data_IF_153800028422
#
_entry.id   IF_153800028422
#
_cell.length_a   1.000
_cell.length_b   1.000
_cell.length_c   1.000
_cell.angle_alpha   90.00
_cell.angle_beta   90.00
_cell.angle_gamma   90.00
#
_symmetry.space_group_name_H-M   'P 1'
#
loop_
_entity.id
_entity.type
_entity.pdbx_description
1 polymer ?
#
# COMPACT_ATOMS: atom_id res chain seq x y z
N UNK A 1 19.96 -9.85 -9.33
CA UNK A 1 18.86 -10.33 -9.84
C UNK A 1 17.50 -11.18 -9.34
N UNK A 2 17.99 -12.56 -9.17
CA UNK A 2 17.19 -13.32 -8.81
C UNK A 2 16.79 -13.78 -7.50
N UNK A 3 17.38 -13.02 -6.45
CA UNK A 3 17.11 -12.84 -4.80
C UNK A 3 16.31 -11.74 -4.57
N UNK A 4 16.06 -10.67 -5.78
CA UNK A 4 15.86 -9.45 -5.23
C UNK A 4 14.54 -9.69 -5.75
N UNK A 5 14.27 -10.24 -6.97
CA UNK A 5 13.01 -11.05 -7.57
C UNK A 5 12.09 -11.30 -6.31
N UNK A 6 12.76 -12.52 -5.89
CA UNK A 6 11.81 -13.33 -4.84
C UNK A 6 11.49 -12.38 -3.74
N UNK A 7 12.30 -11.39 -3.37
CA UNK A 7 11.75 -10.64 -2.16
C UNK A 7 10.49 -9.80 -2.66
N UNK A 8 10.53 -9.22 -3.98
CA UNK A 8 9.38 -8.89 -4.60
C UNK A 8 8.37 -9.11 -4.77
N UNK A 9 8.25 -10.36 -5.43
CA UNK A 9 6.74 -11.67 -5.76
C UNK A 9 6.89 -11.91 -4.47
N UNK A 10 7.66 -12.05 -3.05
CA UNK A 10 6.98 -12.39 -1.84
C UNK A 10 6.28 -11.55 -0.97
N UNK A 11 6.91 -9.96 -1.58
CA UNK A 11 5.98 -9.03 -1.02
C UNK A 11 4.47 -8.97 -1.83
N UNK A 12 4.47 -9.17 -3.06
CA UNK A 12 2.78 -8.92 -3.85
C UNK A 12 2.13 -10.30 -3.55
N UNK A 13 2.65 -11.95 -2.64
CA UNK A 13 1.62 -12.76 -2.61
C UNK A 13 1.03 -11.87 -1.05
N UNK A 14 1.86 -11.62 -0.12
CA UNK A 14 0.99 -10.70 0.80
C UNK A 14 0.23 -9.64 0.87
N UNK A 15 0.74 -8.94 -0.47
CA UNK A 15 -0.74 -7.87 -0.86
C UNK A 15 -1.58 -8.37 -1.49
N UNK A 16 -1.68 -9.51 -2.19
CA UNK A 16 -2.76 -10.35 -2.82
C UNK A 16 -3.67 -11.11 -1.88
N UNK A 17 -2.58 -11.85 -0.64
CA UNK A 17 -3.54 -12.46 0.18
C UNK A 17 -4.12 -11.48 1.32
N UNK A 18 -3.82 -10.14 1.61
CA UNK A 18 -4.71 -8.96 2.50
C UNK A 18 -5.83 -8.72 1.63
N UNK A 19 -6.05 -8.65 -0.58
CA UNK A 19 -7.21 -8.49 -1.19
C UNK A 19 -8.08 -9.58 -0.83
N UNK A 20 -7.31 -11.06 -0.90
CA UNK A 20 -8.42 -12.21 -0.97
C UNK A 20 -8.73 -12.08 0.32
N UNK A 21 -7.88 -11.96 1.32
CA UNK A 21 -9.03 -12.43 2.57
C UNK A 21 -9.69 -11.32 2.73
N UNK A 22 -9.69 -9.98 2.56
CA UNK A 22 -10.59 -9.21 2.76
C UNK A 22 -11.99 -9.05 1.58
N UNK A 23 -11.70 -9.74 0.55
CA UNK A 23 -13.06 -10.06 -0.13
C UNK A 23 -13.83 -10.87 0.62
N UNK A 24 -13.28 -12.16 0.49
CA UNK A 24 -13.74 -13.22 1.51
C UNK A 24 -14.43 -13.09 2.43
N UNK A 25 -14.11 -12.23 3.14
CA UNK A 25 -15.11 -12.22 4.70
C UNK A 25 -15.39 -10.47 4.30
N UNK A 26 -15.62 -9.81 3.79
CA UNK A 26 -16.81 -9.07 3.35
C UNK A 26 -17.73 -9.55 2.40
N UNK A 27 -17.55 -10.82 1.50
CA UNK A 27 -18.66 -11.47 0.97
C UNK A 27 -19.79 -12.10 2.35
N UNK A 28 -18.53 -13.02 3.15
CA UNK A 28 -19.60 -13.88 4.42
C UNK A 28 -20.29 -12.24 5.20
N UNK A 29 -19.66 -11.49 5.11
CA UNK A 29 -20.40 -10.40 6.26
C UNK A 29 -21.36 -9.54 5.20
N UNK A 30 -21.48 -9.93 3.47
CA UNK A 30 -22.59 -8.72 3.05
C UNK A 30 -22.30 -7.38 3.24
N UNK A 31 -21.20 -7.02 3.49
CA UNK A 31 -21.05 -5.67 3.39
C UNK A 31 -19.03 -5.40 3.14
N UNK A 32 -18.62 -4.28 3.44
CA UNK A 32 -17.39 -4.02 2.90
C UNK A 32 -16.77 -3.79 4.21
N UNK A 33 -16.13 -4.89 5.01
CA UNK A 33 -15.01 -4.83 6.09
C UNK A 33 -13.88 -4.52 6.14
N UNK A 34 -12.79 -4.17 6.94
CA UNK A 34 -11.35 -3.86 7.02
C UNK A 34 -11.14 -5.00 8.32
N UNK A 35 -10.65 -6.24 7.54
CA UNK A 35 -10.41 -7.29 8.94
C UNK A 35 -8.61 -7.01 9.30
N UNK A 36 -8.27 -7.15 11.09
CA UNK A 36 -7.08 -6.94 11.50
C UNK A 36 -5.91 -7.62 10.61
N UNK A 37 -6.00 -9.18 10.19
CA UNK A 37 -5.30 -9.77 9.28
C UNK A 37 -5.00 -9.37 7.89
N UNK A 38 -5.70 -7.88 7.66
CA UNK A 38 -5.64 -7.42 6.30
C UNK A 38 -4.18 -6.43 6.53
N UNK A 39 -3.99 -5.77 7.59
CA UNK A 39 -3.50 -4.77 8.27
C UNK A 39 -1.96 -5.64 8.32
N UNK A 40 -2.29 -6.42 9.11
CA UNK A 40 -1.10 -8.07 9.60
C UNK A 40 -0.38 -8.11 8.09
N UNK A 41 -0.39 -8.54 7.23
CA UNK A 41 -0.11 -9.00 5.84
C UNK A 41 0.33 -7.45 5.19
N UNK A 42 -0.56 -6.89 5.02
CA UNK A 42 0.15 -5.32 4.31
C UNK A 42 1.55 -4.53 5.17
N UNK A 43 1.58 -4.83 6.61
CA UNK A 43 3.23 -4.58 7.09
C UNK A 43 3.53 -5.24 6.65
N UNK A 44 3.80 -6.60 6.75
CA UNK A 44 4.41 -7.80 6.34
C UNK A 44 4.80 -7.33 4.04
N UNK A 45 3.85 -7.49 3.51
CA UNK A 45 3.91 -7.06 2.16
C UNK A 45 5.05 -5.46 1.84
N UNK A 46 4.40 -4.60 2.94
CA UNK A 46 5.06 -2.91 2.65
C UNK A 46 6.32 -3.42 2.86
N UNK A 47 7.04 -3.87 4.14
CA UNK A 47 8.55 -4.21 4.67
C UNK A 47 9.25 -4.78 3.27
N UNK A 48 9.03 -5.91 3.30
CA UNK A 48 9.53 -6.78 2.24
C UNK A 48 9.33 -5.81 0.63
N UNK A 49 8.52 -5.18 0.28
CA UNK A 49 9.00 -4.24 -1.06
C UNK A 49 9.37 -2.92 -0.59
N UNK A 50 10.07 -2.45 0.82
CA UNK A 50 10.67 -1.57 0.82
C UNK A 50 11.90 -1.97 0.85
N UNK A 51 12.20 -3.00 1.32
CA UNK A 51 13.89 -4.25 1.04
C UNK A 51 13.88 -3.93 -0.63
N UNK A 52 12.88 -4.17 -1.40
CA UNK A 52 12.96 -4.68 -2.50
C UNK A 52 13.30 -3.20 -3.65
N UNK A 53 12.79 -2.47 -2.87
CA UNK A 53 12.91 -0.99 -3.42
C UNK A 53 13.88 -0.38 -3.51
N UNK A 54 14.82 -1.00 -2.16
CA UNK A 54 15.87 -0.36 -1.77
C UNK A 54 17.57 -0.88 -2.58
N UNK A 55 16.51 -2.45 -3.01
CA UNK A 55 17.57 -3.26 -3.88
C UNK A 55 17.58 -2.68 -5.43
N UNK A 56 16.39 -2.31 -5.47
CA UNK A 56 16.57 -1.79 -7.13
C UNK A 56 16.88 0.05 -7.03
N UNK A 57 17.08 0.56 -6.50
CA UNK A 57 17.59 1.71 -6.48
C UNK A 57 16.67 2.74 -6.80
N UNK A 58 15.30 2.24 -6.54
CA UNK A 58 13.74 2.62 -6.89
C UNK A 58 13.65 3.55 -5.78
N UNK A 59 13.27 5.14 -5.65
CA UNK A 59 13.03 5.56 -4.53
C UNK A 59 11.34 5.77 -4.24
N UNK A 60 10.49 5.73 -5.56
CA UNK A 60 9.05 6.05 -5.91
C UNK A 60 8.85 4.60 -4.99
N UNK A 61 9.53 3.53 -4.96
CA UNK A 61 8.66 2.47 -4.18
C UNK A 61 8.90 2.26 -2.71
N UNK A 62 10.06 2.64 -1.93
CA UNK A 62 10.48 3.27 -0.87
C UNK A 62 9.84 4.42 -0.01
N UNK A 63 9.60 5.05 -1.21
CA UNK A 63 8.54 6.49 -0.51
C UNK A 63 7.01 5.76 -0.31
N UNK A 64 6.61 5.42 -1.32
CA UNK A 64 5.27 4.33 -1.26
C UNK A 64 5.31 3.91 0.39
N UNK A 65 6.08 2.80 0.35
CA UNK A 65 6.38 2.16 1.19
C UNK A 65 6.10 2.84 3.25
N UNK A 66 7.61 3.44 3.14
CA UNK A 66 7.46 3.99 4.19
C UNK A 66 6.00 5.12 4.24
N UNK A 67 5.44 5.55 4.17
CA UNK A 67 4.08 6.44 4.82
C UNK A 67 3.04 5.18 4.59
N UNK A 68 3.07 4.52 3.74
CA UNK A 68 2.12 3.15 3.80
C UNK A 68 2.42 2.55 5.24
N UNK A 69 3.68 2.13 5.16
CA UNK A 69 3.80 1.19 6.47
C UNK A 69 3.58 1.85 7.86
N UNK A 70 3.88 3.34 8.15
CA UNK A 70 3.32 3.95 9.20
C UNK A 70 1.73 3.48 9.64
N UNK A 71 1.15 3.64 8.70
CA UNK A 71 -0.50 3.60 8.13
C UNK A 71 -0.48 2.53 8.93
N UNK A 72 0.01 1.34 8.82
CA UNK A 72 -0.65 0.44 9.04
C UNK A 72 0.11 -0.17 9.82
N UNK A 73 0.71 0.23 11.03
CA UNK A 73 1.45 -0.01 12.50
C UNK A 73 -0.04 0.65 13.29
N UNK A 74 -0.20 1.91 12.85
CA UNK A 74 -1.30 2.54 13.60
C UNK A 74 -2.65 2.23 13.32
N UNK A 75 -3.32 1.53 12.02
CA UNK A 75 -4.39 0.59 11.89
C UNK A 75 -4.38 -0.59 12.84
N UNK A 76 -3.25 -1.26 13.78
CA UNK A 76 -2.99 -2.45 14.46
C UNK A 76 -3.10 -1.94 15.57
N UNK A 77 -2.64 -0.87 15.89
CA UNK A 77 -2.32 -0.23 17.04
C UNK A 77 -3.70 0.25 17.76
N UNK A 78 -4.78 1.09 16.86
CA UNK A 78 -6.32 1.33 17.02
C UNK A 78 -7.24 -0.12 17.10
N UNK A 79 -6.75 -1.37 16.69
CA UNK A 79 -7.03 -2.22 16.94
C UNK A 79 -7.11 -3.09 18.09
N UNK A 80 -6.03 -2.46 18.81
CA UNK A 80 -5.92 -3.32 20.09
C UNK A 80 -4.54 -5.01 19.73
N UNK A 81 -3.96 -4.72 18.38
CA UNK A 81 -3.49 -5.75 18.11
C UNK A 81 -2.28 -5.85 18.01
N UNK A 82 -1.57 -4.46 18.16
CA UNK A 82 -0.34 -4.11 17.57
C UNK A 82 0.58 -4.90 19.09
N UNK A 83 0.10 -5.06 20.61
CA UNK A 83 0.31 -5.51 21.78
C UNK A 83 0.66 -6.70 21.24
N UNK A 84 0.03 -7.48 20.65
CA UNK A 84 0.40 -8.91 20.56
C UNK A 84 1.18 -9.29 19.66
N UNK A 85 2.25 -8.18 18.89
CA UNK A 85 2.88 -8.95 18.50
C UNK A 85 4.29 -9.13 19.08
N UNK A 86 5.18 -9.84 18.49
CA UNK A 86 6.47 -10.22 19.68
C UNK A 86 7.41 -9.22 19.59
N UNK A 87 7.78 -8.61 20.69
CA UNK A 87 8.44 -7.42 21.02
C UNK A 87 9.70 -7.42 19.47
N UNK A 88 10.50 -8.41 19.55
CA UNK A 88 11.52 -8.28 18.43
C UNK A 88 11.09 -7.55 16.56
N UNK A 89 9.79 -8.02 16.80
CA UNK A 89 9.04 -7.97 15.08
C UNK A 89 8.97 -6.68 15.38
N UNK A 90 8.08 -6.11 16.37
CA UNK A 90 7.99 -4.38 16.68
C UNK A 90 9.59 -3.49 16.76
N UNK A 91 10.38 -4.00 16.89
CA UNK A 91 11.38 -3.46 17.01
C UNK A 91 12.03 -3.38 15.55
N UNK A 92 12.33 -4.60 15.26
CA UNK A 92 12.63 -4.43 13.91
C UNK A 92 11.59 -3.51 12.40
N UNK A 93 10.54 -3.63 13.04
CA UNK A 93 9.31 -2.96 12.14
C UNK A 93 10.30 -1.08 11.76
N UNK A 94 10.23 -0.95 13.72
CA UNK A 94 10.48 0.69 13.89
C UNK A 94 11.65 1.55 13.77
N UNK A 95 12.74 0.34 13.71
CA UNK A 95 13.84 0.50 13.57
C UNK A 95 14.36 0.94 11.88
N UNK A 96 13.68 -0.34 11.04
CA UNK A 96 14.07 0.08 9.92
C UNK A 96 13.83 1.42 9.08
N UNK A 97 12.40 2.18 9.16
CA UNK A 97 12.68 2.79 8.43
C UNK A 97 13.54 4.25 9.11
N UNK A 98 13.74 3.98 10.24
CA UNK A 98 14.63 5.31 11.22
C UNK A 98 16.33 4.56 10.55
N UNK A 99 16.74 3.84 10.14
CA UNK A 99 17.78 2.95 9.80
C UNK A 99 18.51 4.12 8.64
N UNK A 100 17.05 3.59 7.76
CA UNK A 100 17.03 4.35 6.13
C UNK A 100 17.26 5.80 6.24
N UNK A 101 16.56 6.68 7.11
CA UNK A 101 16.49 7.91 7.53
C UNK A 101 18.01 8.33 7.90
N UNK A 102 18.37 7.78 8.82
CA UNK A 102 19.70 8.08 9.39
C UNK A 102 21.07 7.84 8.25
N UNK A 103 20.82 6.52 7.24
CA UNK A 103 21.71 6.44 6.04
C UNK A 103 21.13 7.98 5.34
N UNK A 104 20.65 8.64 5.06
CA UNK A 104 20.04 9.58 4.47
C UNK A 104 21.02 10.62 5.05
N UNK A 105 20.91 11.16 5.94
CA UNK A 105 21.40 12.40 6.96
C UNK A 105 22.85 12.10 7.10
N UNK A 106 23.76 10.20 7.05
CA UNK A 106 24.73 10.52 7.13
C UNK A 106 25.64 10.76 5.92
N UNK A 107 24.68 10.36 5.01
CA UNK A 107 25.68 10.02 3.29
C UNK A 107 24.82 10.41 2.22
N UNK A 108 24.34 12.01 2.58
CA UNK A 108 22.83 12.33 1.86
C UNK A 108 23.35 12.64 0.19
N UNK A 109 24.86 12.94 -0.66
CA UNK A 109 25.43 12.82 -1.81
C UNK A 109 25.20 11.68 -2.21
N UNK A 110 25.64 10.50 -1.80
CA UNK A 110 24.96 9.20 -1.89
C UNK A 110 24.23 8.68 -2.42
N UNK A 111 23.33 9.34 -1.81
CA UNK A 111 21.83 9.16 -1.39
C UNK A 111 20.82 9.69 -2.91
N UNK A 112 22.07 10.51 -3.33
CA UNK A 112 20.99 11.36 -4.47
C UNK A 112 21.42 11.10 -5.78
N UNK A 113 22.91 10.18 -5.26
CA UNK A 113 23.28 10.14 -6.44
C UNK A 113 22.36 8.32 -6.98
N UNK A 114 22.19 7.77 -5.87
CA UNK A 114 21.79 6.38 -6.27
C UNK A 114 20.62 6.49 -6.55
N UNK A 115 19.41 7.62 -6.15
CA UNK A 115 18.40 7.50 -6.25
C UNK A 115 17.62 8.45 -7.17
N UNK A 116 18.08 9.54 -7.17
CA UNK A 116 17.82 10.64 -7.96
C UNK A 116 18.84 10.80 -9.19
N UNK A 117 19.87 10.62 -9.42
CA UNK A 117 21.07 10.32 -10.62
C UNK A 117 20.83 8.98 -11.12
N UNK A 118 19.77 8.17 -11.31
CA UNK A 118 19.99 6.68 -11.45
C UNK A 118 19.65 7.26 -13.27
N UNK A 119 20.64 6.40 -13.85
CA UNK A 119 19.87 6.32 -15.35
C UNK A 119 19.27 5.57 -16.03
N UNK A 120 19.02 4.19 -14.93
CA UNK A 120 17.78 3.92 -15.75
C UNK A 120 16.29 4.39 -14.86
N UNK A 121 16.54 5.35 -13.96
CA UNK A 121 15.14 6.44 -13.72
C UNK A 121 15.43 7.71 -13.83
N UNK A 122 14.83 8.25 -15.32
CA UNK A 122 15.08 9.26 -15.41
C UNK A 122 13.97 10.35 -14.67
N UNK A 123 14.32 11.15 -14.60
CA UNK A 123 13.78 12.31 -12.79
C UNK A 123 12.05 12.16 -13.54
N UNK A 124 11.91 12.59 -14.97
CA UNK A 124 10.37 12.52 -14.76
C UNK A 124 9.78 11.04 -14.23
N UNK A 125 10.63 10.14 -14.82
CA UNK A 125 9.65 8.65 -14.78
C UNK A 125 9.96 8.75 -12.93
N UNK A 126 10.27 8.98 -11.89
CA UNK A 126 10.74 9.22 -10.97
C UNK A 126 9.82 9.77 -10.02
N UNK A 127 9.77 11.05 -10.82
CA UNK A 127 8.24 11.93 -10.46
C UNK A 127 6.93 11.58 -10.62
N UNK A 128 6.89 10.64 -11.64
CA UNK A 128 5.74 10.08 -12.06
C UNK A 128 4.86 8.91 -11.33
N UNK A 129 6.09 8.21 -10.73
CA UNK A 129 6.06 6.98 -9.79
C UNK A 129 5.95 7.58 -8.26
N UNK A 130 6.56 8.53 -8.28
CA UNK A 130 6.49 8.87 -6.80
C UNK A 130 4.90 9.48 -6.42
N UNK A 131 4.40 10.06 -7.48
CA UNK A 131 3.31 11.20 -7.51
C UNK A 131 1.71 9.50 -7.59
N UNK A 132 2.32 8.78 -8.27
CA UNK A 132 1.41 7.57 -8.05
C UNK A 132 1.55 7.04 -6.39
N UNK A 133 2.58 6.91 -6.19
CA UNK A 133 2.24 6.22 -4.53
C UNK A 133 2.13 7.17 -3.93
N UNK A 134 2.02 8.22 -3.65
CA UNK A 134 1.51 9.26 -3.02
C UNK A 134 -0.29 9.17 -2.92
N UNK A 135 -0.23 9.03 -4.18
CA UNK A 135 -1.93 8.90 -4.73
C UNK A 135 -2.95 7.84 -4.09
N UNK A 136 -1.81 6.59 -3.93
CA UNK A 136 -2.38 5.49 -4.03
C UNK A 136 -1.69 5.34 -2.22
N UNK A 137 -1.37 5.92 -1.22
CA UNK A 137 -1.38 6.65 -0.24
C UNK A 137 -2.07 7.22 0.25
N UNK A 138 -2.90 8.47 0.03
CA UNK A 138 -4.27 9.61 0.02
C UNK A 138 -5.59 8.20 0.66
N UNK A 139 -5.49 7.34 -0.32
CA UNK A 139 -6.93 6.37 -0.12
C UNK A 139 -7.24 5.67 1.67
N UNK A 140 -5.50 6.05 2.46
CA UNK A 140 -5.97 6.01 3.86
C UNK A 140 -6.24 7.42 4.37
N UNK A 141 -5.52 8.25 3.94
CA UNK A 141 -6.20 9.57 5.14
C UNK A 141 -7.42 9.54 4.18
N UNK A 142 -8.11 9.39 3.37
CA UNK A 142 -9.87 9.63 2.64
C UNK A 142 -10.17 8.76 4.13
N UNK A 143 -9.53 7.22 4.38
CA UNK A 143 -10.24 5.94 5.11
C UNK A 143 -10.75 6.93 6.71
N UNK A 144 -9.29 7.22 6.99
CA UNK A 144 -9.25 8.21 8.40
C UNK A 144 -10.39 8.96 8.60
N UNK A 145 -9.96 10.15 7.53
CA UNK A 145 -11.27 11.48 7.78
C UNK A 145 -12.45 10.74 7.50
N UNK A 146 -13.00 9.76 6.84
CA UNK A 146 -14.28 9.36 6.88
C UNK A 146 -14.60 8.60 8.12
N UNK A 147 -13.69 7.51 8.69
CA UNK A 147 -14.10 6.67 10.24
C UNK A 147 -14.11 7.75 10.83
N UNK A 148 -13.54 8.94 11.23
CA UNK A 148 -13.46 9.73 12.28
C UNK A 148 -15.11 10.65 12.23
N UNK A 149 -15.49 11.46 10.91
CA UNK A 149 -16.72 11.48 10.67
C UNK A 149 -18.04 10.78 10.91
N UNK A 150 -17.87 9.43 10.62
CA UNK A 150 -18.52 8.50 10.91
C UNK A 150 -18.75 7.51 11.95
N UNK A 151 -18.05 7.76 12.63
CA UNK A 151 -17.10 6.84 14.13
C UNK A 151 -17.37 5.34 13.62
N UNK A 152 -17.07 4.90 12.49
CA UNK A 152 -17.27 3.46 11.91
C UNK A 152 -15.94 3.32 11.00
N UNK A 153 -15.00 1.85 11.60
CA UNK A 153 -13.75 1.71 11.03
C UNK A 153 -14.16 0.73 9.79
N UNK A 154 -15.14 1.50 8.32
CA UNK A 154 -15.21 0.96 7.15
C UNK A 154 -14.22 1.48 6.19
N UNK A 155 -14.13 0.65 5.15
CA UNK A 155 -13.68 0.80 3.74
C UNK A 155 -14.56 2.03 3.24
N UNK A 156 -14.47 3.04 2.72
CA UNK A 156 -15.41 3.60 1.83
C UNK A 156 -15.02 3.80 0.36
N UNK A 157 -16.09 4.02 -0.24
CA UNK A 157 -15.76 3.99 -1.96
C UNK A 157 -15.01 4.55 -2.66
N UNK A 158 -14.68 5.69 -1.96
CA UNK A 158 -13.66 6.93 -2.10
C UNK A 158 -12.32 5.69 -2.02
N UNK A 159 -11.98 5.43 -0.85
CA UNK A 159 -10.72 4.64 -0.74
C UNK A 159 -10.41 3.42 -2.09
N UNK A 160 -11.64 2.85 -2.85
CA UNK A 160 -11.21 2.39 -3.62
C UNK A 160 -11.06 2.97 -4.87
N UNK A 161 -11.55 4.06 -5.12
CA UNK A 161 -11.62 4.55 -6.36
C UNK A 161 -9.93 5.16 -6.29
N UNK A 162 -9.15 5.88 -5.01
CA UNK A 162 -8.41 6.27 -4.93
C UNK A 162 -7.19 5.07 -5.41
N UNK A 163 -7.55 4.14 -5.11
CA UNK A 163 -6.65 2.83 -4.92
C UNK A 163 -6.51 2.47 -6.49
N UNK A 164 -7.79 2.42 -6.94
CA UNK A 164 -7.70 2.27 -8.29
C UNK A 164 -6.90 2.91 -9.03
N UNK A 165 -7.20 4.65 -9.27
CA UNK A 165 -6.58 5.48 -9.87
C UNK A 165 -4.72 5.35 -9.23
N UNK A 166 -4.45 5.14 -7.94
CA UNK A 166 -3.05 5.43 -7.87
C UNK A 166 -2.34 4.03 -8.58
N UNK A 167 -3.25 2.60 -8.22
CA UNK A 167 -2.51 1.69 -8.92
C UNK A 167 -2.41 1.67 -10.11
N UNK A 168 -3.69 2.06 -11.19
CA UNK A 168 -2.98 2.08 -12.50
C UNK A 168 -1.89 3.04 -12.82
N UNK A 169 -1.51 4.37 -12.21
CA UNK A 169 -0.38 4.48 -12.17
C UNK A 169 0.89 4.19 -11.75
N UNK A 170 1.15 3.28 -10.89
CA UNK A 170 2.27 2.52 -10.36
C UNK A 170 2.10 1.07 -11.60
N UNK A 171 1.23 0.59 -12.16
CA UNK A 171 1.55 -0.65 -13.03
C UNK A 171 1.84 0.68 -14.27
N UNK A 172 1.42 1.74 -14.56
CA UNK A 172 2.22 1.95 -15.68
C UNK A 172 3.55 2.44 -15.39
N UNK A 173 3.87 2.80 -14.50
CA UNK A 173 5.13 3.41 -14.03
C UNK A 173 5.81 2.03 -13.76
N UNK A 174 5.34 0.75 -13.81
CA UNK A 174 5.87 -0.91 -13.48
C UNK A 174 6.28 -1.15 -15.12
N UNK A 175 5.82 -0.78 -15.89
CA UNK A 175 5.51 -1.42 -17.58
C UNK A 175 7.03 -0.36 -18.02
N UNK A 176 7.12 0.91 -17.36
CA UNK A 176 7.92 1.63 -18.22
C UNK A 176 9.58 1.57 -17.57
N UNK A 177 9.43 0.92 -16.23
CA UNK A 177 10.48 0.26 -15.62
C UNK A 177 10.86 -1.52 -15.78
N UNK A 178 10.17 -1.71 -17.17
CA UNK A 178 9.86 -3.02 -17.19
C UNK A 178 9.94 -4.20 -15.87
N UNK A 179 9.24 -3.69 -15.44
CA UNK A 179 9.49 -4.03 -13.20
C UNK A 179 8.17 -5.05 -13.31
N UNK A 180 8.24 -6.39 -13.44
CA UNK A 180 7.33 -7.53 -13.12
C UNK A 180 6.60 -7.30 -12.02
N UNK A 181 7.15 -7.13 -10.67
CA UNK A 181 6.60 -7.07 -9.80
C UNK A 181 5.80 -6.32 -9.25
N UNK A 182 5.91 -4.82 -9.74
CA UNK A 182 5.09 -3.94 -9.43
C UNK A 182 3.57 -4.18 -10.36
N UNK A 183 3.52 -4.63 -11.73
CA UNK A 183 2.81 -4.95 -12.71
C UNK A 183 2.07 -5.77 -11.90
N UNK A 184 2.44 -7.07 -11.62
CA UNK A 184 1.26 -7.92 -11.32
C UNK A 184 1.41 -8.16 -9.96
N UNK A 185 1.79 -7.30 -9.22
CA UNK A 185 1.37 -6.90 -7.35
C UNK A 185 0.08 -6.08 -7.77
N UNK A 186 -0.09 -5.02 -8.51
CA UNK A 186 -0.78 -4.12 -8.37
C UNK A 186 -1.85 -4.40 -9.42
N UNK A 187 -1.96 -5.05 -10.38
CA UNK A 187 -2.95 -5.77 -11.28
C UNK A 187 -4.32 -6.48 -10.73
N UNK A 188 -3.49 -7.45 -9.57
CA UNK A 188 -4.24 -8.67 -9.06
C UNK A 188 -5.27 -7.37 -7.78
N UNK A 189 -4.68 -6.58 -7.88
CA UNK A 189 -5.71 -4.99 -7.10
C UNK A 189 -6.92 -4.88 -7.74
N UNK A 190 -6.94 -4.33 -9.08
CA UNK A 190 -7.90 -3.84 -9.80
C UNK A 190 -9.57 -4.48 -9.77
N UNK A 191 -9.30 -5.96 -9.72
CA UNK A 191 -10.55 -7.09 -9.74
C UNK A 191 -11.16 -6.45 -8.51
N UNK A 192 -10.38 -6.72 -7.52
CA UNK A 192 -11.23 -6.67 -6.15
C UNK A 192 -11.73 -4.60 -5.80
N UNK A 193 -10.88 -3.91 -6.40
CA UNK A 193 -11.38 -2.65 -6.32
C UNK A 193 -12.35 -2.08 -7.23
N UNK A 194 -12.53 -2.29 -8.30
CA UNK A 194 -13.58 -2.11 -9.36
C UNK A 194 -15.26 -2.99 -8.81
N UNK A 195 -14.83 -4.20 -8.16
CA UNK A 195 -15.65 -5.01 -7.56
C UNK A 195 -16.78 -3.87 -6.20
N UNK A 196 -15.62 -3.88 -5.51
CA UNK A 196 -15.67 -2.85 -4.61
C UNK A 196 -16.51 -1.63 -4.62
N UNK A 197 -15.95 -0.71 -5.95
CA UNK A 197 -16.48 0.11 -6.34
C UNK A 197 -17.95 -0.22 -6.35
N UNK A 198 -18.36 -1.07 -7.41
CA UNK A 198 -19.71 -1.16 -8.25
C UNK A 198 -20.85 -1.72 -6.73
N UNK A 199 -20.59 -2.29 -5.56
CA UNK A 199 -21.07 -2.86 -5.06
C UNK A 199 -21.08 -1.32 -3.60
N UNK A 200 -20.28 -0.98 -3.89
CA UNK A 200 -21.04 0.55 -2.53
C UNK A 200 -22.02 1.50 -3.50
N UNK A 201 -21.76 1.76 -5.07
CA UNK A 201 -22.60 2.68 -5.74
C UNK A 201 -24.17 1.77 -5.85
N UNK A 202 -24.29 0.23 -5.51
CA UNK A 202 -25.80 -0.29 -5.22
C UNK A 202 -26.01 0.24 -4.46
N UNK A 203 -25.33 -0.35 -3.15
CA UNK A 203 -25.84 -0.05 -1.66
C UNK A 203 -26.70 1.62 -1.80
N UNK A 204 -25.65 2.43 -1.84
CA UNK A 204 -25.69 3.80 -2.04
C UNK A 204 -27.70 4.52 -2.46
N UNK A 205 -27.18 3.50 -3.93
CA UNK A 205 -28.95 3.66 -4.56
C UNK A 205 -30.06 3.26 -3.91
N UNK A 206 -29.85 1.85 -3.51
CA UNK A 206 -30.63 1.40 -2.32
C UNK A 206 -31.39 2.28 -1.76
N UNK A 207 -30.50 2.55 -0.82
CA UNK A 207 -30.61 3.45 0.57
C UNK A 207 -31.49 4.29 0.21
N UNK A 208 -31.19 5.08 -1.34
CA UNK A 208 -31.74 6.61 -1.45
C UNK A 208 -33.36 6.27 -2.15
N UNK A 209 -33.42 5.11 -2.21
CA UNK A 209 -35.04 4.31 -2.97
C UNK A 209 -35.75 4.48 -1.43
N UNK A 210 -35.11 3.51 -0.41
CA UNK A 210 -36.11 3.20 0.27
C UNK A 210 -36.84 4.64 1.68
N UNK A 211 -35.83 5.55 1.04
CA UNK A 211 -35.89 6.83 1.42
C UNK A 211 -36.63 8.10 0.90
N UNK A 212 -37.21 7.35 0.02
CA UNK A 212 -38.04 8.43 -1.23
C UNK A 212 -39.65 7.69 -0.96
#
# INVERSE_FOLDING_TARGET
>A
MTIVYIIGFLAQIFFSARILVQWILSEKAKEIVSPSIFWVLSIAGSYLLFIYGWCRDDFSIILGQIISYYIYIWNLNAKGIWKNINVLLRIILFMTPVAACAFLLESPEQFINQFFKNEDIPIWLLVFGSAGQVIFTLRFIYQLIYSYHKHESKLPIGFWIISLIGSSIIVSYGIFRLDPVLILGQSVGFIAYIRNIILGVRKNKSANLEHK
#
